data_IF_112716468195
#
_entry.id   IF_112716468195
#
_cell.length_a   1.000
_cell.length_b   1.000
_cell.length_c   1.000
_cell.angle_alpha   90.00
_cell.angle_beta   90.00
_cell.angle_gamma   90.00
#
_symmetry.space_group_name_H-M   'P 1'
#
loop_
_entity.id
_entity.type
_entity.pdbx_description
1 polymer ?
#
# COMPACT_ATOMS: atom_id res chain seq x y z
N UNK A 1 -15.48 14.57 -6.86
CA UNK A 1 -13.93 14.21 -7.09
C UNK A 1 -14.31 12.58 -7.93
N UNK A 2 -15.20 11.84 -7.10
CA UNK A 2 -15.35 9.91 -7.64
C UNK A 2 -15.81 10.12 -8.41
N UNK A 3 -16.99 10.75 -8.51
CA UNK A 3 -18.13 11.03 -9.81
C UNK A 3 -17.30 11.34 -11.09
N UNK A 4 -16.46 12.60 -11.44
CA UNK A 4 -15.25 12.99 -12.20
C UNK A 4 -14.25 11.76 -12.38
N UNK A 5 -13.68 10.98 -11.30
CA UNK A 5 -12.59 10.03 -11.54
C UNK A 5 -13.91 9.17 -12.49
N UNK A 6 -14.89 8.44 -12.51
CA UNK A 6 -15.53 7.31 -13.12
C UNK A 6 -15.67 8.19 -14.59
N UNK A 7 -15.97 9.41 -14.85
CA UNK A 7 -16.15 10.10 -15.82
C UNK A 7 -14.71 9.80 -16.46
N UNK A 8 -13.60 10.58 -15.51
CA UNK A 8 -12.15 10.59 -16.97
C UNK A 8 -12.03 8.97 -17.06
N UNK A 9 -12.28 7.94 -16.52
CA UNK A 9 -11.99 6.29 -16.68
C UNK A 9 -13.01 5.83 -18.04
N UNK A 10 -14.34 6.48 -17.86
CA UNK A 10 -15.56 6.29 -18.94
C UNK A 10 -15.06 6.54 -20.43
N UNK A 11 -13.81 7.76 -20.81
CA UNK A 11 -13.20 8.12 -21.68
C UNK A 11 -11.96 7.40 -22.24
N UNK A 12 -11.86 6.45 -21.29
CA UNK A 12 -10.46 5.57 -22.12
C UNK A 12 -9.19 5.62 -21.19
N UNK A 13 -9.17 7.08 -20.21
CA UNK A 13 -8.01 7.21 -19.98
C UNK A 13 -7.20 6.35 -18.75
N UNK A 14 -6.34 6.13 -18.97
CA UNK A 14 -5.79 4.79 -17.76
C UNK A 14 -5.04 5.52 -17.09
N UNK A 15 -4.45 6.40 -17.19
CA UNK A 15 -3.38 7.00 -16.36
C UNK A 15 -3.54 8.52 -15.69
N UNK A 16 -4.40 7.82 -14.74
CA UNK A 16 -4.56 9.01 -13.75
C UNK A 16 -5.28 8.42 -12.68
N UNK A 17 -4.54 9.87 -11.70
CA UNK A 17 -4.07 9.98 -10.19
C UNK A 17 -5.19 10.58 -9.83
N UNK A 18 -6.01 9.81 -8.37
CA UNK A 18 -6.40 10.86 -7.14
C UNK A 18 -5.99 11.39 -6.46
N UNK A 19 -5.78 12.67 -5.80
CA UNK A 19 -5.01 13.41 -5.11
C UNK A 19 -6.13 13.22 -3.61
N UNK A 20 -5.91 13.50 -2.89
CA UNK A 20 -6.66 13.87 -1.63
C UNK A 20 -5.86 13.95 -0.34
N UNK A 21 -6.35 14.62 0.54
CA UNK A 21 -5.77 14.82 2.19
C UNK A 21 -5.94 13.76 2.99
N UNK A 22 -6.60 13.20 2.37
CA UNK A 22 -7.83 11.79 3.50
C UNK A 22 -7.81 10.86 2.35
N UNK A 23 -8.19 9.29 2.51
CA UNK A 23 -8.69 8.24 1.78
C UNK A 23 -10.16 8.37 1.51
N UNK A 24 -10.57 8.72 0.07
CA UNK A 24 -11.67 8.78 -0.23
C UNK A 24 -12.52 7.40 -0.20
N UNK A 25 -13.59 6.82 0.25
CA UNK A 25 -13.79 5.18 -0.10
C UNK A 25 -14.84 5.32 -1.52
N UNK A 26 -14.39 4.50 -2.38
CA UNK A 26 -14.61 3.85 -3.37
C UNK A 26 -13.98 4.98 -4.70
N UNK A 27 -13.19 5.63 -4.40
CA UNK A 27 -11.71 6.17 -5.26
C UNK A 27 -11.48 5.18 -5.98
N UNK A 28 -10.83 4.05 -5.71
CA UNK A 28 -10.66 3.15 -5.81
C UNK A 28 -11.03 1.96 -7.54
N UNK A 29 -12.45 2.00 -7.04
CA UNK A 29 -13.58 1.46 -7.70
C UNK A 29 -13.81 1.95 -8.84
N UNK A 30 -13.86 3.61 -8.62
CA UNK A 30 -13.85 4.95 -9.75
C UNK A 30 -13.06 5.04 -10.60
N UNK A 31 -11.25 4.49 -9.86
CA UNK A 31 -10.29 4.38 -11.12
C UNK A 31 -10.08 3.19 -11.83
N UNK A 32 -10.44 2.30 -11.22
CA UNK A 32 -10.53 1.16 -11.80
C UNK A 32 -8.62 0.26 -11.25
N UNK A 33 -8.25 1.15 -10.38
CA UNK A 33 -7.03 0.42 -9.64
C UNK A 33 -7.17 -1.56 -9.20
N UNK A 34 -6.69 -2.07 -9.76
CA UNK A 34 -6.54 -3.80 -9.37
C UNK A 34 -5.80 -3.56 -7.95
N UNK A 35 -6.37 -5.08 -7.41
CA UNK A 35 -5.87 -4.64 -5.60
C UNK A 35 -4.04 -5.04 -5.96
N UNK A 36 -3.68 -4.36 -4.72
CA UNK A 36 -2.46 -4.34 -4.31
C UNK A 36 -1.75 -5.97 -4.17
N UNK A 37 -0.35 -5.99 -4.58
CA UNK A 37 0.11 -7.14 -4.01
C UNK A 37 0.79 -6.95 -2.59
N UNK A 38 0.90 -6.16 -1.91
CA UNK A 38 1.52 -6.31 -0.60
C UNK A 38 0.86 -7.05 0.16
N UNK A 39 -0.38 -7.85 0.25
CA UNK A 39 -1.26 -8.77 1.08
C UNK A 39 -0.56 -9.78 0.87
N UNK A 40 -0.66 -10.32 -0.75
CA UNK A 40 0.54 -11.18 -0.41
C UNK A 40 2.00 -11.40 -0.09
N UNK A 41 2.98 -10.56 -0.18
CA UNK A 41 3.67 -10.44 0.60
C UNK A 41 4.07 -10.45 2.10
N UNK A 42 3.08 -10.21 2.73
CA UNK A 42 2.73 -10.08 4.11
C UNK A 42 2.61 -11.39 4.35
N UNK A 43 1.82 -12.03 3.46
CA UNK A 43 1.47 -13.53 4.09
C UNK A 43 2.46 -14.56 3.88
N UNK A 44 3.24 -14.67 2.83
CA UNK A 44 4.48 -15.39 2.51
C UNK A 44 5.70 -14.89 3.53
N UNK A 45 5.71 -13.90 3.87
CA UNK A 45 6.85 -13.34 5.11
C UNK A 45 6.45 -13.55 6.15
N UNK A 46 4.78 -13.30 6.56
CA UNK A 46 4.36 -14.16 8.15
C UNK A 46 4.90 -15.73 8.05
N UNK A 47 4.02 -16.87 6.99
CA UNK A 47 4.63 -17.96 7.09
C UNK A 47 5.83 -18.11 6.99
N UNK A 48 6.92 -17.36 6.78
CA UNK A 48 7.84 -17.51 6.56
C UNK A 48 8.88 -17.14 8.92
N UNK A 49 8.07 -15.94 8.87
CA UNK A 49 8.15 -15.73 10.50
C UNK A 49 7.68 -17.12 11.20
N UNK A 50 6.84 -17.51 10.93
CA UNK A 50 6.20 -18.73 12.12
C UNK A 50 7.13 -20.12 11.82
N UNK A 51 7.24 -20.48 10.36
CA UNK A 51 8.50 -21.48 10.40
C UNK A 51 9.65 -21.71 11.11
N UNK A 52 10.25 -20.11 11.02
CA UNK A 52 11.08 -19.69 11.61
C UNK A 52 10.96 -19.52 13.01
N UNK A 53 10.15 -19.36 13.52
CA UNK A 53 9.47 -18.94 15.07
C UNK A 53 9.44 -20.59 15.51
N UNK A 54 8.86 -21.96 14.89
CA UNK A 54 8.72 -22.29 15.64
C UNK A 54 10.04 -23.62 15.31
N UNK A 55 10.98 -23.47 14.31
CA UNK A 55 12.53 -23.63 13.93
C UNK A 55 13.10 -23.47 14.74
N UNK A 56 13.47 -22.35 15.37
CA UNK A 56 14.13 -21.51 16.20
C UNK A 56 13.89 -21.96 17.73
N UNK A 57 12.29 -22.29 18.02
CA UNK A 57 12.34 -22.79 19.48
C UNK A 57 12.62 -24.08 19.59
N UNK A 58 12.11 -24.86 18.47
CA UNK A 58 12.82 -25.83 18.75
C UNK A 58 14.30 -26.07 18.90
N UNK A 59 14.87 -25.88 18.03
CA UNK A 59 16.38 -25.79 17.75
C UNK A 59 17.03 -25.37 19.32
N UNK A 60 16.32 -23.91 20.08
CA UNK A 60 17.54 -24.01 21.19
C UNK A 60 17.22 -24.86 22.40
N UNK A 61 15.45 -25.08 22.05
CA UNK A 61 15.00 -25.61 23.96
C UNK A 61 15.46 -27.45 23.54
N UNK A 62 15.08 -28.04 22.25
CA UNK A 62 15.49 -29.03 22.09
C UNK A 62 16.99 -29.58 21.59
N UNK A 63 17.30 -29.07 20.91
CA UNK A 63 18.47 -29.66 20.10
C UNK A 63 19.97 -28.99 20.79
N UNK A 64 20.01 -27.64 20.51
CA UNK A 64 20.99 -27.02 21.18
C UNK A 64 21.53 -27.22 22.77
N UNK A 65 20.90 -26.67 23.51
CA UNK A 65 20.89 -26.31 24.59
C UNK A 65 19.93 -27.05 25.89
N UNK A 66 19.22 -28.41 25.84
CA UNK A 66 18.03 -28.98 26.52
C UNK A 66 18.40 -28.84 28.43
N UNK A 67 17.16 -28.07 28.57
CA UNK A 67 17.20 -27.86 29.99
C UNK A 67 15.60 -28.31 30.23
N UNK A 68 16.02 -29.07 31.63
CA UNK A 68 14.48 -29.46 32.59
C UNK A 68 14.18 -28.27 33.41
N UNK A 69 13.20 -27.33 33.28
CA UNK A 69 13.05 -26.37 33.84
C UNK A 69 10.97 -26.93 34.19
N UNK A 70 11.68 -26.76 35.91
CA UNK A 70 10.16 -27.39 36.39
C UNK A 70 9.18 -28.73 36.08
N UNK A 71 10.22 -29.67 35.01
CA UNK A 71 9.68 -30.88 35.17
C UNK A 71 9.20 -31.08 33.14
N UNK A 72 9.01 -29.76 33.02
CA UNK A 72 8.15 -29.89 31.24
C UNK A 72 9.27 -30.81 30.47
N UNK A 73 9.13 -31.26 29.23
CA UNK A 73 9.33 -31.87 28.35
C UNK A 73 10.52 -30.64 27.73
N UNK A 74 11.38 -31.06 26.86
CA UNK A 74 12.47 -29.96 26.75
C UNK A 74 11.89 -29.14 25.63
N UNK A 75 11.09 -29.31 24.57
CA UNK A 75 10.18 -28.50 23.83
C UNK A 75 8.12 -28.47 24.27
N UNK A 76 7.97 -27.20 24.67
CA UNK A 76 6.83 -27.59 25.56
C UNK A 76 5.85 -26.27 24.46
N UNK A 77 5.41 -27.11 23.02
CA UNK A 77 4.65 -26.16 22.25
C UNK A 77 3.84 -24.86 22.71
N UNK A 78 2.81 -25.35 23.52
CA UNK A 78 1.92 -24.14 24.37
C UNK A 78 2.72 -22.99 24.83
N UNK A 79 4.00 -23.46 25.43
CA UNK A 79 4.90 -22.15 26.02
C UNK A 79 5.24 -21.49 24.92
N UNK A 80 6.33 -21.75 23.83
CA UNK A 80 6.40 -20.98 22.80
C UNK A 80 5.65 -20.14 21.50
N UNK A 81 4.03 -21.03 22.07
CA UNK A 81 3.10 -20.14 21.01
C UNK A 81 3.31 -18.50 20.90
N UNK A 82 3.64 -17.75 22.26
CA UNK A 82 3.96 -16.12 22.24
C UNK A 82 4.86 -15.92 21.43
N UNK A 83 6.10 -16.84 22.01
CA UNK A 83 7.04 -16.25 21.04
C UNK A 83 6.94 -16.25 18.83
N UNK A 84 6.20 -17.72 19.03
CA UNK A 84 6.57 -18.12 17.71
C UNK A 84 4.84 -16.88 17.00
N UNK A 85 4.21 -16.49 17.45
CA UNK A 85 3.08 -15.33 17.54
C UNK A 85 4.32 -14.39 16.94
N UNK A 86 4.70 -13.67 17.80
CA UNK A 86 5.59 -12.32 17.58
C UNK A 86 6.70 -12.54 16.50
N UNK A 87 7.11 -13.82 16.35
CA UNK A 87 8.09 -13.42 15.39
C UNK A 87 7.50 -13.57 13.71
N UNK A 88 5.69 -14.38 13.59
CA UNK A 88 5.02 -14.32 12.97
C UNK A 88 4.50 -12.85 12.84
N UNK A 89 4.54 -11.80 13.44
CA UNK A 89 3.59 -10.77 13.47
C UNK A 89 5.26 -9.80 12.73
N UNK A 90 6.31 -10.20 13.30
CA UNK A 90 7.22 -8.82 13.24
C UNK A 90 8.11 -9.26 11.61
N UNK A 91 7.57 -10.35 10.95
CA UNK A 91 8.06 -10.36 9.94
C UNK A 91 7.32 -10.29 8.25
N UNK A 92 5.57 -10.06 9.02
CA UNK A 92 4.44 -10.00 8.11
C UNK A 92 4.84 -8.44 8.36
N UNK A 93 4.54 -7.46 9.46
CA UNK A 93 4.71 -6.26 9.77
C UNK A 93 6.01 -5.63 9.03
N UNK A 94 7.37 -6.19 8.96
CA UNK A 94 8.35 -5.12 8.30
C UNK A 94 8.11 -5.25 6.95
N UNK A 95 7.98 -6.60 6.51
CA UNK A 95 7.88 -6.81 5.07
C UNK A 95 6.61 -6.31 4.27
N UNK A 96 5.69 -5.76 4.93
CA UNK A 96 4.40 -5.35 4.39
C UNK A 96 4.91 -3.78 4.51
N UNK A 97 5.48 -3.22 5.30
CA UNK A 97 6.39 -1.74 5.46
C UNK A 97 7.22 -1.76 4.35
N UNK A 98 7.95 -2.57 4.09
CA UNK A 98 9.24 -2.44 3.03
C UNK A 98 7.99 -2.48 1.48
N UNK A 99 6.94 -3.43 1.40
CA UNK A 99 6.52 -3.49 0.21
C UNK A 99 5.86 -2.47 -0.34
N UNK A 100 5.34 -1.99 0.48
CA UNK A 100 4.53 -0.64 0.49
C UNK A 100 5.54 0.56 0.16
N UNK A 101 6.69 0.69 0.61
CA UNK A 101 7.75 1.64 0.06
C UNK A 101 7.88 1.55 -1.36
N UNK A 102 8.82 0.28 -1.87
CA UNK A 102 8.64 -0.37 -2.99
C UNK A 102 7.74 0.25 -3.78
N UNK A 103 6.46 -0.05 -3.40
CA UNK A 103 5.41 -0.25 -4.58
C UNK A 103 5.19 1.30 -4.71
N UNK A 104 5.06 1.66 -3.73
CA UNK A 104 5.20 3.72 -3.78
C UNK A 104 6.65 4.05 -4.35
N UNK A 105 7.32 3.64 -4.69
CA UNK A 105 8.83 4.24 -5.09
C UNK A 105 9.22 5.47 -3.76
N UNK A 106 9.15 4.33 -2.54
CA UNK A 106 9.87 5.44 -1.37
C UNK A 106 11.21 5.28 -1.34
N UNK A 107 11.88 6.46 -0.49
CA UNK A 107 11.67 7.72 -0.34
C UNK A 107 12.21 8.05 -1.64
N UNK A 108 11.33 8.72 -2.35
CA UNK A 108 11.72 10.05 -2.93
C UNK A 108 12.25 11.43 -2.62
N UNK A 109 13.62 11.62 -3.06
CA UNK A 109 14.44 12.96 -2.49
C UNK A 109 13.76 13.82 -2.83
N UNK A 110 13.53 14.37 -4.36
CA UNK A 110 12.92 15.49 -4.49
C UNK A 110 11.18 14.89 -5.22
N UNK A 111 9.96 14.72 -4.50
CA UNK A 111 8.78 14.81 -4.76
C UNK A 111 8.58 16.04 -5.57
N UNK A 112 7.71 15.93 -6.93
CA UNK A 112 7.35 17.11 -7.93
C UNK A 112 6.12 17.47 -6.41
N UNK A 113 5.62 18.81 -6.43
CA UNK A 113 5.20 19.41 -5.21
C UNK A 113 4.22 20.15 -6.78
N UNK A 114 2.95 19.71 -6.48
CA UNK A 114 1.74 19.96 -7.49
C UNK A 114 1.01 21.45 -6.99
N UNK A 115 0.63 21.12 -5.74
CA UNK A 115 -0.39 22.83 -4.92
C UNK A 115 -0.05 21.81 -3.76
N UNK A 116 0.75 22.55 -2.54
CA UNK A 116 0.89 22.34 -1.33
C UNK A 116 -0.71 22.39 -0.45
N UNK A 117 -1.81 22.46 -1.12
CA UNK A 117 -2.71 22.62 -0.44
C UNK A 117 -3.18 21.05 -0.75
N UNK A 118 -2.78 20.62 -1.66
CA UNK A 118 -3.48 19.14 -1.83
C UNK A 118 -3.28 18.07 -0.55
N UNK A 119 -2.52 18.45 0.40
CA UNK A 119 -2.42 17.62 1.42
C UNK A 119 -3.22 18.18 2.56
N UNK A 120 -4.10 19.49 2.71
CA UNK A 120 -4.61 20.27 3.44
C UNK A 120 -6.50 19.90 3.21
N UNK A 121 -6.62 20.62 2.15
CA UNK A 121 -8.03 20.85 1.76
C UNK A 121 -8.43 20.92 0.50
N UNK A 122 -8.04 20.73 -0.22
CA UNK A 122 -7.78 20.49 -1.83
C UNK A 122 -7.92 18.96 -2.31
N UNK A 123 -9.00 18.80 -3.48
CA UNK A 123 -8.47 17.52 -3.87
C UNK A 123 -8.26 17.66 -5.57
N UNK A 124 -7.52 16.96 -5.92
CA UNK A 124 -7.29 16.89 -7.98
C UNK A 124 -7.26 15.73 -7.98
N UNK A 125 -7.49 15.63 -9.24
CA UNK A 125 -7.21 14.32 -10.46
C UNK A 125 -6.37 14.81 -11.29
N UNK A 126 -5.19 14.16 -11.41
CA UNK A 126 -4.26 13.89 -12.33
C UNK A 126 -4.32 13.28 -13.31
N UNK A 127 -4.25 13.83 -14.35
CA UNK A 127 -3.98 13.19 -16.11
C UNK A 127 -2.70 13.21 -16.61
N UNK A 128 -2.18 12.26 -16.84
CA UNK A 128 -0.62 12.30 -17.76
C UNK A 128 -0.66 12.35 -19.05
N UNK A 129 -0.29 13.65 -19.89
CA UNK A 129 0.23 14.02 -20.83
C UNK A 129 0.58 12.43 -21.51
N UNK A 130 0.77 11.55 -21.22
CA UNK A 130 1.72 9.97 -21.88
C UNK A 130 0.36 9.33 -21.98
N UNK A 131 -0.78 9.26 -21.98
CA UNK A 131 -1.86 8.75 -22.08
C UNK A 131 -2.33 8.65 -23.35
N UNK A 132 -2.83 7.95 -24.40
CA UNK A 132 -3.80 7.68 -25.24
C UNK A 132 -4.27 8.30 -25.73
N UNK A 133 -5.64 8.61 -24.83
CA UNK A 133 -6.29 9.75 -24.67
C UNK A 133 -6.53 10.80 -24.49
N UNK A 134 -4.98 11.13 -23.88
CA UNK A 134 -5.06 12.09 -23.33
C UNK A 134 -5.55 13.53 -24.77
N UNK A 135 -6.51 14.09 -24.26
CA UNK A 135 -7.17 15.41 -25.17
C UNK A 135 -7.07 16.68 -24.33
N UNK A 136 -6.13 17.68 -24.29
CA UNK A 136 -6.26 18.73 -23.33
C UNK A 136 -7.69 19.49 -23.25
N UNK A 137 -8.44 20.29 -24.61
CA UNK A 137 -9.46 20.49 -24.85
C UNK A 137 -10.43 20.02 -24.37
N UNK A 138 -10.76 19.13 -24.43
CA UNK A 138 -11.60 17.46 -24.49
C UNK A 138 -11.68 17.81 -22.35
N UNK A 139 -10.56 17.58 -21.68
CA UNK A 139 -10.19 17.21 -20.45
C UNK A 139 -10.50 18.34 -19.69
N UNK A 140 -10.37 19.84 -20.28
CA UNK A 140 -10.71 21.12 -19.87
C UNK A 140 -11.85 21.35 -19.81
N UNK A 141 -12.89 21.17 -20.48
CA UNK A 141 -14.23 21.12 -20.76
C UNK A 141 -14.83 20.03 -20.40
N UNK A 142 -14.71 18.84 -20.15
CA UNK A 142 -15.30 17.99 -18.93
C UNK A 142 -14.93 18.31 -17.29
N UNK A 143 -13.79 18.63 -17.09
CA UNK A 143 -13.40 19.27 -15.76
C UNK A 143 -14.32 20.19 -15.72
N UNK A 144 -14.49 21.31 -16.23
CA UNK A 144 -15.54 22.49 -15.73
C UNK A 144 -16.86 22.17 -15.95
N UNK A 145 -17.40 21.17 -16.72
CA UNK A 145 -18.72 20.80 -16.39
C UNK A 145 -18.95 20.24 -15.27
N UNK A 146 -18.11 19.30 -14.66
CA UNK A 146 -18.10 18.67 -13.75
C UNK A 146 -17.40 19.54 -12.14
N UNK A 147 -17.81 20.73 -12.46
CA UNK A 147 -17.50 21.69 -11.43
C UNK A 147 -16.27 21.89 -10.38
N UNK A 148 -15.04 22.08 -11.33
CA UNK A 148 -14.01 21.73 -11.24
C UNK A 148 -13.90 23.33 -10.70
N UNK A 149 -13.55 24.00 -9.63
CA UNK A 149 -12.72 25.23 -9.27
C UNK A 149 -11.75 25.66 -9.98
N UNK A 150 -10.65 24.93 -10.40
CA UNK A 150 -9.45 24.96 -10.81
C UNK A 150 -8.75 24.20 -11.76
N UNK A 151 -8.65 24.50 -13.20
CA UNK A 151 -8.06 23.65 -13.92
C UNK A 151 -6.33 23.90 -14.24
N UNK A 152 -5.46 23.78 -13.95
CA UNK A 152 -4.20 23.83 -13.94
C UNK A 152 -3.46 22.94 -15.29
N UNK A 153 -2.17 23.45 -15.92
CA UNK A 153 -1.45 22.48 -16.56
C UNK A 153 -0.21 22.49 -15.39
N UNK A 154 0.22 21.49 -15.11
CA UNK A 154 0.99 21.46 -14.38
C UNK A 154 2.71 20.96 -14.95
N UNK A 155 3.49 21.64 -14.89
CA UNK A 155 4.64 21.63 -15.30
C UNK A 155 5.78 20.99 -14.47
N UNK A 156 6.22 19.77 -14.98
CA UNK A 156 7.26 19.44 -14.11
C UNK A 156 8.07 17.80 -14.99
#
# INVERSE_FOLDING_TARGET
MVKAAARVREMGITKVEAISPFPLHGIDDALGIKRSFIPWVTFIFGLTGFLFGVWFTWFVAADDWPLIIGGKPFWSFPAFVPVIFECTVLFAALSSVAAMILANGLPKVDPVVIDPALTSHKFAIFVSEKDRAYNAVELEKLFKELGADEVKKAEF
#
